data_IF_748789747422
#
_entry.id   IF_748789747422
#
_cell.length_a   1.000
_cell.length_b   1.000
_cell.length_c   1.000
_cell.angle_alpha   90.00
_cell.angle_beta   90.00
_cell.angle_gamma   90.00
#
_symmetry.space_group_name_H-M   'P 1'
#
loop_
_entity.id
_entity.type
_entity.pdbx_description
1 polymer ?
#
# COMPACT_ATOMS: atom_id res chain seq x y z
N UNK A 1 -11.33 -66.58 -34.98
CA UNK A 1 -11.88 -64.65 -35.44
C UNK A 1 -10.39 -64.42 -34.62
N UNK A 2 -9.48 -63.69 -35.50
CA UNK A 2 -8.31 -63.16 -34.71
C UNK A 2 -8.85 -62.00 -34.79
N UNK A 3 -8.89 -60.61 -33.88
CA UNK A 3 -8.85 -59.34 -33.85
C UNK A 3 -7.43 -58.86 -34.03
N UNK A 4 -7.60 -58.54 -35.15
CA UNK A 4 -6.41 -57.62 -35.52
C UNK A 4 -6.92 -56.85 -35.30
N UNK A 5 -6.60 -55.93 -34.37
CA UNK A 5 -6.05 -54.55 -34.37
C UNK A 5 -5.44 -53.80 -35.53
N UNK A 6 -6.05 -53.20 -36.60
CA UNK A 6 -5.72 -52.43 -37.20
C UNK A 6 -5.04 -51.06 -36.49
N UNK A 7 -3.89 -51.02 -36.29
CA UNK A 7 -2.77 -50.20 -36.19
C UNK A 7 -2.99 -48.77 -36.91
N UNK A 8 -3.85 -47.84 -37.17
CA UNK A 8 -3.94 -46.76 -38.17
C UNK A 8 -2.03 -46.57 -38.15
N UNK A 9 -1.59 -46.87 -39.11
CA UNK A 9 -0.12 -45.98 -39.41
C UNK A 9 -0.11 -44.52 -39.70
N UNK A 10 0.03 -44.10 -38.58
CA UNK A 10 0.34 -42.30 -38.75
C UNK A 10 0.79 -41.76 -40.11
N UNK A 11 0.06 -41.02 -40.35
CA UNK A 11 0.28 -40.21 -41.55
C UNK A 11 1.51 -39.28 -41.67
N UNK A 12 2.31 -39.31 -42.16
CA UNK A 12 3.44 -38.05 -42.10
C UNK A 12 3.24 -36.36 -41.28
N UNK A 13 1.83 -36.18 -41.82
CA UNK A 13 1.18 -35.37 -41.26
C UNK A 13 1.15 -35.22 -39.65
N UNK A 14 0.31 -36.37 -38.94
CA UNK A 14 0.40 -37.11 -37.58
C UNK A 14 1.76 -36.67 -36.71
N UNK A 15 2.63 -37.77 -37.65
CA UNK A 15 3.81 -37.09 -37.23
C UNK A 15 4.60 -36.04 -36.76
N UNK A 16 4.60 -35.58 -37.89
CA UNK A 16 4.79 -33.57 -37.91
C UNK A 16 4.23 -33.13 -36.88
N UNK A 17 3.04 -33.34 -36.72
CA UNK A 17 2.29 -32.45 -35.82
C UNK A 17 2.15 -32.97 -34.11
N UNK A 18 2.73 -34.45 -34.02
CA UNK A 18 3.45 -35.19 -32.55
C UNK A 18 4.54 -34.33 -32.50
N UNK A 19 5.43 -34.12 -33.39
CA UNK A 19 6.92 -33.19 -32.71
C UNK A 19 6.57 -31.82 -32.63
N UNK A 20 5.98 -31.59 -33.63
CA UNK A 20 5.29 -29.66 -32.83
C UNK A 20 4.99 -29.97 -31.59
N UNK A 21 3.66 -30.81 -30.88
CA UNK A 21 3.34 -30.67 -29.53
C UNK A 21 4.67 -31.04 -28.85
N UNK A 22 5.35 -32.21 -29.20
CA UNK A 22 6.31 -32.18 -28.34
C UNK A 22 7.44 -31.10 -28.16
N UNK A 23 8.08 -30.89 -29.24
CA UNK A 23 8.78 -29.66 -29.11
C UNK A 23 7.86 -28.42 -28.09
N UNK A 24 7.34 -27.85 -28.54
CA UNK A 24 6.28 -27.07 -27.78
C UNK A 24 6.37 -26.79 -26.21
N UNK A 25 6.12 -28.11 -26.01
CA UNK A 25 5.95 -29.00 -24.68
C UNK A 25 7.52 -28.63 -24.15
N UNK A 26 8.84 -29.21 -24.39
CA UNK A 26 9.78 -28.97 -24.27
C UNK A 26 10.42 -27.99 -24.22
N UNK A 27 9.85 -26.91 -24.58
CA UNK A 27 10.45 -25.67 -24.92
C UNK A 27 9.89 -24.81 -23.31
N UNK A 28 8.23 -25.44 -23.63
CA UNK A 28 7.78 -24.50 -22.02
C UNK A 28 8.11 -25.33 -20.61
N UNK A 29 8.86 -26.24 -20.79
CA UNK A 29 9.12 -26.95 -19.74
C UNK A 29 10.74 -26.73 -19.68
N UNK A 30 11.70 -25.99 -20.71
CA UNK A 30 12.93 -25.45 -20.42
C UNK A 30 12.68 -24.26 -19.82
N UNK A 31 11.67 -23.24 -20.64
CA UNK A 31 11.43 -22.00 -19.78
C UNK A 31 10.90 -21.90 -18.17
N UNK A 32 9.87 -23.11 -17.97
CA UNK A 32 9.57 -23.06 -16.66
C UNK A 32 10.45 -23.28 -15.66
N UNK A 33 11.67 -24.48 -16.32
CA UNK A 33 12.78 -24.84 -15.38
C UNK A 33 13.64 -23.57 -15.32
N UNK A 34 13.84 -22.75 -16.37
CA UNK A 34 14.65 -21.07 -15.80
C UNK A 34 14.07 -20.41 -15.34
N UNK A 35 12.63 -20.21 -14.78
CA UNK A 35 12.11 -19.27 -13.98
C UNK A 35 12.25 -20.07 -12.85
N UNK A 36 12.46 -21.22 -12.77
CA UNK A 36 12.37 -21.47 -10.74
C UNK A 36 13.70 -21.64 -10.53
N UNK A 37 14.70 -21.80 -11.51
CA UNK A 37 16.39 -21.67 -10.43
C UNK A 37 16.43 -19.91 -10.03
N UNK A 38 15.56 -19.15 -10.24
CA UNK A 38 15.84 -17.99 -8.89
C UNK A 38 14.63 -16.77 -9.69
N UNK A 39 14.89 -15.43 -9.24
CA UNK A 39 14.07 -14.50 -9.47
C UNK A 39 14.78 -14.20 -11.11
N UNK A 40 13.46 -13.66 -11.77
CA UNK A 40 13.96 -13.16 -13.00
C UNK A 40 12.63 -12.15 -13.84
N UNK A 41 13.49 -11.59 -14.50
CA UNK A 41 12.50 -10.37 -14.96
C UNK A 41 12.35 -10.37 -16.45
N UNK A 42 11.45 -10.03 -17.12
CA UNK A 42 11.12 -9.63 -18.24
C UNK A 42 11.61 -8.74 -19.03
N UNK A 43 12.35 -8.53 -20.30
CA UNK A 43 12.60 -7.75 -20.63
C UNK A 43 12.33 -7.20 -22.29
N UNK A 44 12.00 -6.16 -22.76
CA UNK A 44 11.74 -6.09 -24.27
C UNK A 44 13.08 -5.67 -24.82
N UNK A 45 13.78 -6.26 -25.97
CA UNK A 45 14.87 -5.68 -26.59
C UNK A 45 14.24 -4.77 -27.77
N UNK A 46 14.66 -3.54 -27.41
CA UNK A 46 14.38 -2.40 -28.08
C UNK A 46 15.69 -1.84 -29.61
N UNK A 47 16.70 -2.48 -29.05
CA UNK A 47 17.60 -2.47 -30.27
C UNK A 47 18.75 -3.20 -29.69
N UNK A 48 19.24 -3.64 -31.13
CA UNK A 48 20.24 -5.03 -30.82
C UNK A 48 19.82 -6.21 -31.48
N UNK A 49 18.87 -6.12 -32.20
CA UNK A 49 18.16 -7.48 -32.84
C UNK A 49 19.07 -7.80 -33.78
N UNK A 50 20.02 -7.07 -34.33
CA UNK A 50 20.68 -8.23 -35.35
C UNK A 50 21.58 -8.75 -34.68
N UNK A 51 21.49 -8.74 -33.52
CA UNK A 51 22.39 -10.26 -32.53
C UNK A 51 21.44 -11.10 -31.47
N UNK A 52 20.81 -10.02 -30.96
CA UNK A 52 19.99 -11.05 -29.82
C UNK A 52 18.66 -10.53 -30.67
N UNK A 53 18.12 -11.61 -31.38
CA UNK A 53 17.07 -12.03 -32.45
C UNK A 53 15.45 -11.94 -31.87
N UNK A 54 15.70 -11.79 -30.48
CA UNK A 54 14.15 -12.13 -29.49
C UNK A 54 13.69 -10.72 -29.35
N UNK A 55 12.88 -9.94 -29.79
CA UNK A 55 11.60 -8.98 -29.29
C UNK A 55 11.20 -9.24 -27.35
N UNK A 56 11.16 -10.29 -26.56
CA UNK A 56 11.21 -10.02 -25.79
C UNK A 56 11.75 -11.24 -25.08
N UNK A 57 13.07 -11.40 -23.67
CA UNK A 57 13.95 -11.63 -23.41
C UNK A 57 13.75 -12.10 -21.64
N UNK A 58 13.81 -12.95 -21.04
CA UNK A 58 14.19 -13.30 -19.68
C UNK A 58 15.29 -12.98 -19.03
N UNK A 59 15.41 -12.24 -18.49
CA UNK A 59 16.80 -11.72 -17.88
C UNK A 59 16.92 -12.18 -16.37
N UNK A 60 18.43 -13.34 -16.28
CA UNK A 60 18.83 -13.85 -14.36
C UNK A 60 20.43 -12.90 -15.00
N UNK A 61 20.61 -13.02 -13.71
CA UNK A 61 21.60 -12.34 -12.87
C UNK A 61 22.32 -13.55 -12.08
N UNK A 62 23.32 -14.25 -12.96
CA UNK A 62 24.30 -14.82 -12.06
C UNK A 62 25.52 -13.90 -11.50
N UNK A 63 26.17 -14.70 -10.50
CA UNK A 63 27.37 -14.58 -10.34
C UNK A 63 28.47 -14.48 -11.49
N UNK A 64 28.69 -14.90 -12.47
CA UNK A 64 29.53 -15.24 -13.58
C UNK A 64 29.26 -14.20 -14.96
N UNK A 65 27.60 -14.30 -14.85
CA UNK A 65 27.48 -13.93 -16.40
C UNK A 65 25.73 -12.95 -16.24
N UNK A 66 25.44 -12.73 -17.40
CA UNK A 66 23.79 -12.47 -17.35
C UNK A 66 23.15 -13.37 -18.08
N UNK A 67 21.55 -14.28 -18.06
CA UNK A 67 21.73 -15.02 -18.75
C UNK A 67 20.08 -14.69 -19.15
N UNK A 68 20.32 -14.87 -20.48
CA UNK A 68 18.25 -14.49 -21.29
C UNK A 68 18.40 -15.43 -21.71
N UNK A 69 16.95 -15.44 -21.42
CA UNK A 69 16.21 -16.62 -21.85
C UNK A 69 15.23 -16.33 -22.73
N UNK A 70 15.26 -16.16 -24.50
CA UNK A 70 13.54 -15.99 -24.59
C UNK A 70 12.47 -16.21 -24.31
N UNK A 71 11.10 -15.52 -24.61
CA UNK A 71 10.21 -15.35 -24.12
C UNK A 71 9.47 -15.37 -24.82
N UNK A 72 8.87 -16.22 -25.90
CA UNK A 72 8.43 -16.03 -26.95
C UNK A 72 6.76 -17.27 -27.02
N UNK A 73 5.66 -17.01 -27.81
CA UNK A 73 4.87 -17.81 -27.65
C UNK A 73 5.54 -18.85 -28.27
N UNK A 74 5.04 -20.12 -27.84
CA UNK A 74 5.53 -21.21 -29.21
C UNK A 74 4.73 -22.44 -29.51
N UNK A 75 3.33 -21.55 -29.81
CA UNK A 75 2.35 -21.20 -31.05
C UNK A 75 2.71 -20.69 -32.38
N UNK A 76 3.70 -19.81 -32.31
CA UNK A 76 3.77 -19.14 -33.09
C UNK A 76 5.10 -19.37 -34.48
N UNK A 77 5.56 -20.77 -33.87
CA UNK A 77 6.22 -21.76 -34.64
C UNK A 77 5.59 -22.66 -35.13
N UNK A 78 5.77 -23.07 -36.53
CA UNK A 78 5.52 -24.32 -36.87
C UNK A 78 6.71 -25.09 -37.52
N UNK A 79 7.47 -24.85 -37.04
CA UNK A 79 8.73 -26.08 -37.18
C UNK A 79 9.51 -26.29 -35.60
N UNK A 80 9.33 -27.29 -35.38
CA UNK A 80 10.00 -28.18 -34.12
C UNK A 80 11.41 -27.66 -33.96
N UNK A 81 11.83 -27.72 -35.17
CA UNK A 81 13.41 -27.29 -34.91
C UNK A 81 14.00 -25.77 -34.69
N UNK A 82 13.13 -25.30 -34.89
CA UNK A 82 12.96 -23.09 -34.24
C UNK A 82 13.15 -23.44 -32.81
N UNK A 83 12.23 -23.94 -32.68
CA UNK A 83 11.74 -24.37 -31.08
C UNK A 83 12.91 -24.88 -30.43
N UNK A 84 13.84 -25.70 -30.82
CA UNK A 84 14.87 -26.70 -29.96
C UNK A 84 15.83 -25.69 -30.28
N UNK A 85 16.15 -24.73 -30.75
CA UNK A 85 17.06 -23.64 -30.83
C UNK A 85 16.94 -22.28 -30.04
N UNK A 86 15.66 -22.20 -29.30
CA UNK A 86 15.90 -21.42 -28.66
C UNK A 86 16.42 -21.75 -27.07
N UNK A 87 17.29 -21.53 -26.96
CA UNK A 87 18.11 -21.92 -25.58
C UNK A 87 18.73 -20.84 -24.98
N UNK A 88 19.12 -20.67 -23.51
CA UNK A 88 19.53 -19.70 -22.66
C UNK A 88 21.03 -19.23 -23.88
N UNK A 89 20.73 -17.83 -23.17
CA UNK A 89 22.12 -17.56 -24.08
C UNK A 89 22.72 -16.64 -22.83
N UNK A 90 24.16 -17.18 -22.73
CA UNK A 90 25.06 -16.66 -21.64
C UNK A 90 26.03 -15.63 -21.68
N UNK A 91 25.90 -14.58 -20.96
CA UNK A 91 26.62 -13.34 -21.68
C UNK A 91 27.96 -13.05 -20.57
N UNK A 92 29.07 -13.51 -20.68
CA UNK A 92 30.01 -12.92 -19.29
C UNK A 92 29.67 -11.88 -18.78
N UNK A 93 30.18 -11.54 -17.56
CA UNK A 93 29.97 -10.46 -16.55
C UNK A 93 31.61 -10.05 -16.72
N UNK A 94 32.52 -10.41 -17.46
CA UNK A 94 33.94 -9.99 -17.80
C UNK A 94 33.68 -9.20 -19.21
N UNK A 95 32.56 -9.69 -20.07
CA UNK A 95 32.69 -9.09 -21.27
C UNK A 95 31.76 -8.11 -21.55
N UNK A 96 30.30 -8.19 -20.79
CA UNK A 96 29.86 -7.62 -20.54
C UNK A 96 28.77 -7.06 -19.25
N UNK A 97 28.28 -5.84 -19.67
CA UNK A 97 28.17 -4.80 -18.45
C UNK A 97 26.52 -4.28 -18.29
N UNK A 98 25.53 -3.94 -17.61
CA UNK A 98 24.87 -3.62 -17.89
C UNK A 98 24.66 -2.38 -17.21
N UNK A 99 24.16 -1.06 -17.98
CA UNK A 99 24.33 0.27 -17.95
C UNK A 99 23.04 0.83 -17.52
N UNK A 100 22.23 1.80 -16.61
CA UNK A 100 21.01 1.72 -16.74
C UNK A 100 21.22 4.01 -16.19
N UNK A 101 20.01 3.89 -16.99
CA UNK A 101 20.20 5.62 -16.61
C UNK A 101 18.86 6.17 -16.43
N UNK A 102 19.39 6.61 -14.67
CA UNK A 102 17.92 7.23 -13.71
C UNK A 102 17.33 7.68 -14.43
N UNK A 103 15.96 7.85 -14.18
CA UNK A 103 15.06 9.21 -14.88
C UNK A 103 15.15 10.38 -14.14
N UNK A 104 14.35 11.46 -14.74
CA UNK A 104 14.82 12.60 -14.71
C UNK A 104 13.67 12.67 -13.31
N UNK A 105 14.21 13.68 -12.51
CA UNK A 105 13.00 13.33 -11.05
C UNK A 105 12.71 14.77 -10.98
N UNK A 106 12.38 15.47 -12.11
CA UNK A 106 11.45 16.81 -11.94
C UNK A 106 10.10 16.22 -12.49
N UNK A 107 9.16 16.99 -12.07
CA UNK A 107 7.92 16.66 -11.92
C UNK A 107 7.36 17.57 -13.72
N UNK A 108 6.58 16.87 -13.98
CA UNK A 108 6.11 17.62 -15.32
C UNK A 108 5.11 18.73 -15.34
N UNK A 109 4.60 18.70 -14.34
CA UNK A 109 3.16 19.71 -13.62
C UNK A 109 3.13 19.74 -11.93
N UNK A 110 2.33 20.92 -11.94
CA UNK A 110 2.41 20.44 -10.28
C UNK A 110 1.46 21.34 -10.32
N UNK A 111 0.45 20.62 -9.15
CA UNK A 111 -0.74 21.40 -8.75
C UNK A 111 -1.06 21.29 -7.34
N UNK A 112 -1.31 22.41 -6.48
CA UNK A 112 -1.09 22.25 -4.39
C UNK A 112 -0.32 21.68 -4.76
N UNK A 113 -0.77 20.71 -3.93
CA UNK A 113 -0.16 19.32 -2.46
C UNK A 113 -0.08 18.15 -3.66
N UNK A 114 0.06 18.32 -5.01
CA UNK A 114 -0.10 17.02 -6.25
C UNK A 114 1.43 17.34 -6.85
N UNK A 115 1.96 16.52 -7.09
CA UNK A 115 3.20 16.39 -8.27
C UNK A 115 3.02 15.40 -9.39
N UNK A 116 2.63 15.66 -10.42
CA UNK A 116 2.72 14.88 -11.71
C UNK A 116 4.15 14.81 -12.27
N UNK A 117 4.55 13.06 -12.28
CA UNK A 117 5.64 12.19 -13.43
C UNK A 117 5.40 12.17 -14.14
N UNK A 118 6.06 12.04 -15.36
CA UNK A 118 6.02 11.10 -16.88
C UNK A 118 6.35 9.59 -16.00
N UNK A 119 5.52 8.66 -15.98
CA UNK A 119 5.83 7.36 -15.78
C UNK A 119 7.33 7.03 -16.39
N UNK A 120 8.36 6.70 -15.54
CA UNK A 120 9.41 6.62 -16.09
C UNK A 120 9.76 4.86 -16.64
N UNK A 121 10.32 4.93 -17.85
CA UNK A 121 10.75 3.99 -17.91
C UNK A 121 12.39 3.17 -17.62
N UNK A 122 12.15 1.53 -17.11
CA UNK A 122 13.22 1.07 -16.93
C UNK A 122 14.17 0.61 -17.17
N UNK A 123 14.82 1.64 -18.68
CA UNK A 123 15.67 0.63 -19.42
C UNK A 123 17.35 0.34 -18.63
N UNK A 124 17.73 -0.81 -19.53
CA UNK A 124 19.05 -1.31 -19.42
C UNK A 124 19.78 -1.37 -20.43
N UNK A 125 20.96 -0.89 -20.63
CA UNK A 125 21.59 -1.05 -22.23
C UNK A 125 22.68 -1.96 -21.53
N UNK A 126 22.48 -2.96 -22.16
CA UNK A 126 24.02 -4.27 -22.04
C UNK A 126 24.83 -3.86 -23.10
N UNK A 127 26.17 -3.52 -22.71
CA UNK A 127 27.37 -3.36 -23.19
C UNK A 127 27.70 -4.06 -23.07
N UNK A 128 28.84 -5.11 -24.51
CA UNK A 128 30.00 -5.78 -24.38
C UNK A 128 30.44 -6.02 -25.71
N UNK A 129 30.88 -6.33 -26.52
CA UNK A 129 31.13 -6.87 -28.18
C UNK A 129 30.08 -6.41 -28.76
N UNK A 130 28.83 -6.61 -28.53
CA UNK A 130 27.49 -6.22 -29.18
C UNK A 130 27.01 -5.11 -28.27
N UNK A 131 26.36 -4.28 -28.16
CA UNK A 131 24.93 -3.58 -27.36
C UNK A 131 23.85 -3.88 -27.99
N UNK A 132 22.86 -3.58 -26.91
CA UNK A 132 21.27 -3.98 -27.10
C UNK A 132 20.59 -2.82 -25.54
N UNK A 133 19.36 -2.56 -26.47
CA UNK A 133 19.03 -2.02 -25.22
C UNK A 133 17.68 -2.54 -24.35
N UNK A 134 17.19 -3.03 -23.31
CA UNK A 134 16.40 -3.78 -22.68
C UNK A 134 15.27 -2.67 -22.01
N UNK A 135 14.11 -3.02 -21.92
CA UNK A 135 13.13 -1.87 -21.59
C UNK A 135 12.33 -3.10 -20.56
N UNK A 136 12.17 -2.93 -19.22
CA UNK A 136 11.40 -3.87 -18.43
C UNK A 136 9.83 -3.55 -18.78
N UNK A 137 9.06 -4.68 -18.74
CA UNK A 137 7.58 -4.81 -18.87
C UNK A 137 6.95 -3.98 -17.75
N UNK A 138 7.34 -4.63 -16.65
CA UNK A 138 6.75 -4.20 -15.39
C UNK A 138 7.91 -3.24 -14.39
N UNK A 139 7.74 -1.91 -14.35
CA UNK A 139 8.45 -0.90 -13.74
C UNK A 139 8.68 -1.13 -11.77
N UNK A 140 7.59 -1.70 -11.63
CA UNK A 140 7.35 -2.10 -10.07
C UNK A 140 8.86 -3.27 -9.81
N UNK A 141 8.30 -4.33 -10.65
CA UNK A 141 9.05 -5.27 -10.30
C UNK A 141 10.44 -5.37 -11.14
N UNK A 142 11.20 -4.28 -11.85
CA UNK A 142 12.07 -4.03 -12.43
C UNK A 142 13.00 -3.72 -11.27
N UNK A 143 12.51 -2.31 -10.79
CA UNK A 143 13.27 -1.21 -9.28
C UNK A 143 13.49 -2.62 -8.65
N UNK A 144 12.53 -3.33 -8.32
CA UNK A 144 12.56 -4.93 -7.04
C UNK A 144 13.64 -5.65 -7.51
N UNK A 145 13.70 -6.14 -8.48
CA UNK A 145 14.73 -7.03 -8.93
C UNK A 145 15.90 -6.49 -9.10
N UNK A 146 16.28 -5.36 -9.55
CA UNK A 146 18.02 -4.60 -9.51
C UNK A 146 17.96 -3.95 -7.91
N UNK A 147 17.49 -3.90 -7.70
CA UNK A 147 17.39 -3.09 -5.99
C UNK A 147 18.33 -4.41 -4.91
N UNK A 148 18.21 -5.93 -5.76
CA UNK A 148 18.71 -6.95 -5.13
C UNK A 148 20.29 -7.03 -5.90
N UNK A 149 20.78 -6.26 -6.90
CA UNK A 149 22.05 -6.33 -7.58
C UNK A 149 22.45 -4.66 -7.20
N UNK A 150 22.87 -4.27 -6.19
CA UNK A 150 23.33 -3.08 -5.87
C UNK A 150 24.63 -2.62 -7.05
N UNK A 151 25.36 -3.96 -7.20
CA UNK A 151 26.77 -4.02 -8.02
C UNK A 151 26.75 -4.04 -9.47
N UNK A 152 25.60 -4.10 -9.75
CA UNK A 152 25.39 -4.66 -11.40
C UNK A 152 24.36 -3.21 -11.89
N UNK A 153 23.48 -2.53 -11.43
CA UNK A 153 22.64 -1.25 -11.43
C UNK A 153 22.41 -0.93 -10.09
N UNK A 154 22.86 0.45 -10.15
CA UNK A 154 22.12 1.26 -9.09
C UNK A 154 20.50 1.97 -9.11
N UNK A 155 19.97 1.26 -9.38
CA UNK A 155 18.15 1.21 -8.97
C UNK A 155 17.55 1.93 -7.75
N UNK A 156 16.54 2.87 -7.54
CA UNK A 156 15.96 2.93 -6.34
C UNK A 156 14.73 2.03 -6.57
N UNK A 157 13.99 2.04 -5.35
CA UNK A 157 12.61 1.17 -5.01
C UNK A 157 11.57 1.39 -5.89
N UNK A 158 10.91 2.48 -5.68
CA UNK A 158 10.43 3.03 -6.25
C UNK A 158 10.00 3.59 -7.37
N UNK A 159 10.17 3.23 -8.58
CA UNK A 159 9.87 3.64 -9.95
C UNK A 159 11.38 4.26 -10.54
N UNK A 160 12.08 3.66 -9.52
CA UNK A 160 13.72 4.26 -9.90
C UNK A 160 13.83 5.58 -9.45
N UNK A 161 12.50 6.43 -9.00
CA UNK A 161 12.48 7.86 -8.82
C UNK A 161 12.82 8.00 -6.80
N UNK A 162 12.36 6.67 -6.05
CA UNK A 162 12.94 7.02 -4.86
C UNK A 162 13.23 5.77 -4.53
N UNK A 163 14.42 5.90 -2.81
CA UNK A 163 15.15 4.50 -2.38
C UNK A 163 14.27 3.83 -1.17
N UNK A 164 12.63 4.43 -0.80
CA UNK A 164 11.92 4.16 -0.19
C UNK A 164 10.35 4.39 -1.03
N UNK A 165 9.05 3.31 -0.44
CA UNK A 165 8.63 3.70 0.41
C UNK A 165 9.19 3.37 2.03
N UNK A 166 9.36 4.29 2.99
CA UNK A 166 9.94 3.71 4.43
C UNK A 166 8.41 2.72 5.29
N UNK A 167 7.12 3.95 4.99
CA UNK A 167 5.96 3.42 5.55
C UNK A 167 4.89 3.58 4.74
N UNK A 168 3.46 2.46 5.37
CA UNK A 168 2.63 2.77 4.75
C UNK A 168 1.44 3.55 5.48
N UNK A 169 0.54 4.43 5.29
CA UNK A 169 -0.19 5.73 6.23
C UNK A 169 -1.63 4.93 5.82
N UNK A 170 -2.50 4.98 6.64
CA UNK A 170 -4.14 4.99 5.84
C UNK A 170 -4.57 6.00 6.36
N UNK A 171 -5.19 6.80 5.36
CA UNK A 171 -6.17 8.38 5.76
C UNK A 171 -7.59 7.93 5.83
N UNK A 172 -8.31 8.69 6.87
CA UNK A 172 -9.57 7.95 7.17
C UNK A 172 -10.88 8.30 5.90
N UNK A 173 -11.62 7.76 5.38
CA UNK A 173 -12.51 7.96 4.57
C UNK A 173 -13.31 9.22 5.22
N UNK A 174 -13.56 9.37 6.41
CA UNK A 174 -14.17 10.52 6.76
C UNK A 174 -13.70 11.71 6.73
N UNK A 175 -12.24 12.03 6.32
CA UNK A 175 -11.72 13.34 5.78
C UNK A 175 -12.27 13.52 4.44
N UNK A 176 -12.27 15.46 4.71
CA UNK A 176 -13.16 15.43 3.20
C UNK A 176 -12.82 15.27 1.96
N UNK A 177 -13.92 15.19 0.83
CA UNK A 177 -13.60 14.53 -0.30
C UNK A 177 -12.66 15.54 -1.45
N UNK A 178 -12.81 16.36 -1.15
CA UNK A 178 -12.15 17.41 -2.15
C UNK A 178 -10.79 17.89 -1.35
N UNK A 179 -9.53 17.51 -2.16
CA UNK A 179 -8.27 18.12 -1.88
C UNK A 179 -7.73 17.57 -0.34
N UNK A 180 -7.82 16.63 -0.11
CA UNK A 180 -7.75 15.70 1.24
C UNK A 180 -7.21 14.72 0.75
N UNK A 181 -6.11 13.50 0.82
CA UNK A 181 -6.02 12.26 0.88
C UNK A 181 -7.05 11.27 1.10
N UNK A 182 -7.32 10.22 0.68
CA UNK A 182 -8.25 9.21 1.29
C UNK A 182 -7.76 8.19 0.95
N UNK A 183 -8.09 6.56 2.26
CA UNK A 183 -6.91 5.55 1.48
C UNK A 183 -5.86 5.24 2.47
N UNK A 184 -5.41 4.42 1.72
CA UNK A 184 -4.09 3.93 2.24
C UNK A 184 -2.87 4.46 0.56
N UNK A 185 -1.65 5.01 1.60
CA UNK A 185 -0.72 5.31 0.70
C UNK A 185 0.43 4.80 1.06
N UNK A 186 1.46 4.87 0.39
CA UNK A 186 3.10 4.65 0.72
C UNK A 186 3.65 5.62 1.43
N UNK A 187 4.51 6.18 2.15
CA UNK A 187 4.96 7.15 2.50
C UNK A 187 6.84 7.27 2.69
N UNK A 188 6.82 8.38 2.47
CA UNK A 188 8.33 8.30 2.56
C UNK A 188 9.24 10.09 2.96
N UNK A 189 10.17 10.23 3.26
CA UNK A 189 11.02 11.69 3.98
C UNK A 189 11.87 11.87 3.15
N UNK A 190 12.22 12.36 2.32
CA UNK A 190 13.48 13.15 1.84
C UNK A 190 13.58 14.88 2.31
N UNK A 191 14.50 15.03 3.55
CA UNK A 191 14.96 16.14 3.90
C UNK A 191 13.90 16.94 4.67
N UNK A 192 13.29 17.58 4.26
CA UNK A 192 11.97 18.49 4.83
C UNK A 192 10.81 18.18 3.77
N UNK A 193 10.75 17.60 2.83
CA UNK A 193 9.71 17.09 1.75
C UNK A 193 9.30 15.54 1.70
N UNK A 194 7.89 15.60 2.17
CA UNK A 194 7.31 14.52 2.40
C UNK A 194 5.95 14.30 1.37
N UNK A 195 6.21 12.37 0.92
CA UNK A 195 6.05 12.24 -0.39
C UNK A 195 4.71 11.19 0.08
N UNK A 196 3.80 11.19 -0.78
CA UNK A 196 2.86 10.07 -0.74
C UNK A 196 2.35 9.47 -1.89
N UNK A 197 2.38 8.13 -2.22
CA UNK A 197 1.85 7.11 -3.51
C UNK A 197 0.96 6.52 -2.99
N UNK A 198 -0.14 6.64 -3.34
CA UNK A 198 -1.11 5.70 -4.01
C UNK A 198 -1.35 4.18 -4.37
N UNK A 199 -0.90 3.14 -4.20
CA UNK A 199 -0.72 2.08 -5.00
C UNK A 199 -2.03 2.06 -6.13
N UNK A 200 -1.77 1.74 -7.03
CA UNK A 200 -3.42 1.63 -7.96
C UNK A 200 -4.14 0.40 -7.47
N UNK A 201 -5.51 0.83 -7.77
CA UNK A 201 -6.16 -0.51 -7.27
C UNK A 201 -6.56 -1.40 -8.55
N UNK A 202 -6.83 -2.63 -8.32
CA UNK A 202 -6.93 -3.70 -8.95
C UNK A 202 -7.59 -3.41 -10.43
N UNK A 203 -8.62 -2.38 -10.57
CA UNK A 203 -9.72 -1.92 -11.60
C UNK A 203 -9.01 -0.75 -11.86
N UNK A 204 -8.14 0.15 -11.46
CA UNK A 204 -7.63 1.23 -11.73
C UNK A 204 -7.16 1.49 -13.21
N UNK A 205 -7.44 1.98 -13.74
CA UNK A 205 -7.17 2.81 -15.37
C UNK A 205 -5.55 3.16 -14.65
N UNK A 206 -3.95 2.74 -15.35
CA UNK A 206 -3.19 3.17 -15.30
C UNK A 206 -3.71 5.03 -15.71
N UNK A 207 -3.51 5.82 -14.76
CA UNK A 207 -2.98 7.38 -14.98
C UNK A 207 -2.23 7.78 -16.21
N UNK A 208 -2.57 8.73 -17.20
CA UNK A 208 -1.76 9.37 -17.98
C UNK A 208 0.14 9.77 -17.23
N UNK A 209 -0.18 10.32 -16.25
CA UNK A 209 1.15 10.52 -14.99
C UNK A 209 0.74 9.92 -13.84
N UNK A 210 2.02 9.47 -13.35
CA UNK A 210 2.32 9.60 -11.99
C UNK A 210 2.62 10.59 -11.28
N UNK A 211 1.24 9.97 -10.55
CA UNK A 211 0.70 11.10 -9.25
C UNK A 211 1.35 10.57 -8.03
N UNK A 212 2.07 11.90 -7.47
CA UNK A 212 2.43 11.42 -5.92
C UNK A 212 1.74 13.18 -5.34
N UNK A 213 1.42 12.99 -3.80
CA UNK A 213 1.38 14.18 -3.20
C UNK A 213 2.59 14.47 -2.32
N UNK A 214 2.82 15.92 -2.18
CA UNK A 214 4.03 16.33 -1.52
C UNK A 214 3.65 17.26 -0.98
N UNK A 215 3.96 17.46 0.54
CA UNK A 215 3.67 18.08 2.02
C UNK A 215 5.23 18.41 2.33
N UNK A 216 5.36 19.53 2.91
CA UNK A 216 6.46 20.02 3.78
C UNK A 216 6.33 19.15 5.16
N UNK A 217 7.20 19.17 5.96
CA UNK A 217 7.17 18.63 7.09
C UNK A 217 6.91 19.95 7.83
N UNK A 218 7.61 20.90 7.49
CA UNK A 218 7.66 22.87 8.14
C UNK A 218 6.10 22.93 7.89
N UNK A 219 5.02 22.20 7.12
CA UNK A 219 3.61 22.95 6.64
C UNK A 219 3.34 22.27 7.78
N UNK A 220 3.47 20.85 8.45
CA UNK A 220 3.05 20.03 9.63
C UNK A 220 3.18 20.94 10.57
N UNK A 221 2.17 20.90 11.42
CA UNK A 221 2.50 21.68 13.33
C UNK A 221 2.67 20.50 14.26
N UNK A 222 1.62 19.19 14.16
CA UNK A 222 1.90 18.00 15.11
C UNK A 222 1.11 16.54 14.74
N UNK A 223 1.11 15.97 15.02
CA UNK A 223 0.33 14.64 14.83
C UNK A 223 0.40 14.08 16.68
N UNK A 224 -1.08 13.56 16.93
CA UNK A 224 -1.27 12.71 18.16
C UNK A 224 -2.20 12.00 17.74
N UNK A 225 -2.13 10.81 19.12
CA UNK A 225 -3.09 9.83 19.16
C UNK A 225 -4.28 10.15 19.80
N UNK A 226 -5.89 9.72 19.41
CA UNK A 226 -7.06 10.31 19.98
C UNK A 226 -8.05 9.12 19.81
N UNK A 227 -8.90 9.07 20.19
CA UNK A 227 -9.95 8.22 20.52
C UNK A 227 -9.54 7.06 21.84
N UNK A 228 -11.25 5.86 21.71
CA UNK A 228 -10.67 4.99 22.97
C UNK A 228 -10.66 3.32 22.27
N UNK A 229 -10.58 2.80 23.17
CA UNK A 229 -10.78 1.13 22.86
C UNK A 229 -11.87 0.58 23.83
N UNK A 230 -12.80 0.77 23.52
CA UNK A 230 -13.85 0.29 24.35
C UNK A 230 -14.80 -1.13 24.11
N UNK A 231 -15.51 -1.95 24.89
CA UNK A 231 -15.63 -3.26 25.34
C UNK A 231 -17.05 -3.41 25.29
N UNK A 232 -18.18 -3.95 24.62
CA UNK A 232 -19.08 -4.29 24.81
C UNK A 232 -19.93 -5.99 25.13
N UNK A 233 -20.08 -6.34 26.13
CA UNK A 233 -20.07 -7.99 26.38
C UNK A 233 -21.88 -7.75 26.26
N UNK A 234 -22.02 -8.73 24.59
CA UNK A 234 -23.38 -8.67 24.70
C UNK A 234 -23.33 -10.26 25.02
N UNK A 235 -24.74 -10.44 26.48
CA UNK A 235 -24.94 -11.97 27.06
C UNK A 235 -26.42 -12.11 26.32
N UNK A 236 -26.08 -13.25 25.62
CA UNK A 236 -27.24 -14.27 25.02
C UNK A 236 -27.55 -14.95 25.43
N UNK A 237 -28.64 -15.80 26.12
CA UNK A 237 -29.46 -17.20 26.17
C UNK A 237 -29.73 -16.96 28.01
N UNK A 238 -29.74 -18.03 28.65
CA UNK A 238 -30.43 -18.24 29.97
C UNK A 238 -32.03 -18.01 29.86
N UNK A 239 -32.77 -18.23 28.93
CA UNK A 239 -34.26 -18.21 28.75
C UNK A 239 -33.89 -20.18 28.71
N UNK A 240 -35.37 -20.03 29.80
CA UNK A 240 -35.71 -21.26 30.35
C UNK A 240 -36.83 -21.74 29.46
N UNK A 241 -36.96 -22.51 28.46
CA UNK A 241 -38.17 -23.00 28.12
C UNK A 241 -38.51 -24.59 28.98
N UNK A 242 -39.78 -24.40 29.04
CA UNK A 242 -40.49 -25.32 29.74
C UNK A 242 -41.18 -25.87 28.71
N UNK A 243 -41.17 -27.50 28.25
CA UNK A 243 -42.12 -27.87 27.76
C UNK A 243 -43.56 -28.80 28.29
N UNK A 244 -44.30 -28.35 28.39
CA UNK A 244 -45.33 -29.44 29.29
C UNK A 244 -45.78 -30.13 29.17
N UNK A 245 -45.49 -30.67 27.47
CA UNK A 245 -45.85 -32.20 26.76
C UNK A 245 -44.94 -33.07 27.20
N UNK A 246 -43.70 -32.86 27.78
CA UNK A 246 -42.95 -33.65 28.37
C UNK A 246 -43.43 -34.34 29.61
N UNK A 247 -44.03 -33.48 30.46
CA UNK A 247 -45.17 -33.78 32.29
C UNK A 247 -45.76 -34.94 32.04
N UNK A 248 -46.19 -34.87 30.97
CA UNK A 248 -47.33 -36.21 30.65
C UNK A 248 -47.00 -37.22 29.96
N UNK A 249 -45.80 -38.11 29.47
CA UNK A 249 -45.12 -39.11 29.47
C UNK A 249 -44.83 -39.56 30.42
N UNK A 250 -45.93 -41.38 29.85
CA UNK A 250 -46.08 -42.09 31.39
C UNK A 250 -45.35 -43.40 31.89
N UNK A 251 -43.70 -43.08 31.32
CA UNK A 251 -42.47 -43.73 31.54
C UNK A 251 -41.95 -43.42 32.59
N UNK A 252 -41.98 -42.06 33.20
CA UNK A 252 -40.80 -41.18 33.93
C UNK A 252 -41.26 -41.30 35.23
N UNK A 253 -41.05 -42.26 36.21
CA UNK A 253 -41.19 -42.15 37.82
C UNK A 253 -40.21 -41.85 38.49
N UNK A 254 -39.81 -40.90 38.48
CA UNK A 254 -38.60 -40.26 38.92
C UNK A 254 -37.76 -39.02 38.70
N UNK A 255 -37.80 -38.34 39.71
CA UNK A 255 -37.27 -36.62 39.63
C UNK A 255 -36.79 -36.31 38.47
N UNK A 256 -35.89 -36.80 37.64
CA UNK A 256 -35.15 -36.80 36.37
C UNK A 256 -36.18 -35.91 35.41
N UNK A 257 -37.85 -36.20 35.77
CA UNK A 257 -38.41 -35.78 34.70
C UNK A 257 -38.98 -34.13 34.57
N UNK A 258 -37.85 -33.58 35.62
CA UNK A 258 -38.19 -32.52 35.73
C UNK A 258 -36.60 -31.55 34.95
N UNK A 259 -35.84 -32.32 34.92
CA UNK A 259 -34.55 -32.37 33.94
C UNK A 259 -34.53 -32.16 32.18
N UNK A 260 -35.54 -33.11 32.07
CA UNK A 260 -35.99 -33.37 30.47
C UNK A 260 -36.94 -32.39 30.02
N UNK A 261 -37.55 -31.52 31.30
CA UNK A 261 -38.74 -30.74 30.69
C UNK A 261 -38.24 -29.06 30.21
N UNK A 262 -37.13 -28.90 30.68
CA UNK A 262 -36.69 -27.71 30.89
C UNK A 262 -35.25 -27.85 30.04
N UNK A 263 -35.24 -27.09 29.28
CA UNK A 263 -34.37 -26.71 28.12
C UNK A 263 -33.66 -25.23 28.77
N UNK A 264 -32.55 -24.90 28.56
CA UNK A 264 -32.01 -23.72 29.33
C UNK A 264 -31.05 -23.49 27.80
N UNK A 265 -31.57 -22.56 27.12
CA UNK A 265 -30.95 -22.20 26.29
C UNK A 265 -28.86 -21.76 27.16
N UNK A 266 -28.06 -22.01 26.15
CA UNK A 266 -26.79 -21.90 27.04
C UNK A 266 -26.54 -20.47 26.95
N UNK A 267 -26.08 -20.15 27.98
CA UNK A 267 -25.36 -18.42 28.27
C UNK A 267 -24.34 -18.27 27.28
N UNK A 268 -24.75 -17.67 26.31
CA UNK A 268 -23.19 -16.99 25.60
C UNK A 268 -23.12 -15.43 25.81
N UNK A 269 -21.47 -15.64 26.42
CA UNK A 269 -21.47 -13.78 26.51
C UNK A 269 -20.08 -13.74 24.87
N UNK A 270 -20.51 -12.75 24.26
CA UNK A 270 -19.77 -12.41 23.45
C UNK A 270 -19.12 -10.82 23.28
N UNK A 271 -17.95 -10.58 23.40
CA UNK A 271 -17.21 -9.68 23.69
C UNK A 271 -16.79 -9.02 21.90
N UNK A 272 -17.65 -7.94 21.96
CA UNK A 272 -17.52 -6.87 20.96
C UNK A 272 -16.73 -5.92 21.40
N UNK A 273 -15.32 -6.11 20.26
CA UNK A 273 -14.63 -4.89 20.65
C UNK A 273 -14.89 -3.35 19.41
N UNK A 274 -14.83 -2.19 19.87
CA UNK A 274 -15.38 -1.19 19.74
C UNK A 274 -14.10 0.24 19.75
N UNK A 275 -13.22 -0.27 18.77
CA UNK A 275 -11.72 0.73 18.37
C UNK A 275 -11.89 2.00 17.64
N UNK A 276 -12.47 3.00 18.67
CA UNK A 276 -12.42 4.16 17.88
C UNK A 276 -11.16 5.31 17.75
N UNK A 277 -10.02 4.42 17.85
CA UNK A 277 -8.86 5.08 18.01
C UNK A 277 -8.27 5.66 16.73
N UNK A 278 -7.97 6.60 16.65
CA UNK A 278 -7.04 7.67 15.17
C UNK A 278 -6.11 8.43 15.56
N UNK A 279 -5.31 8.55 14.42
CA UNK A 279 -4.29 9.70 14.95
C UNK A 279 -4.69 10.96 14.30
N UNK A 280 -5.05 12.27 14.80
CA UNK A 280 -5.59 13.33 14.47
C UNK A 280 -3.70 13.73 13.67
N UNK A 281 -3.51 14.23 12.66
CA UNK A 281 -2.39 14.89 11.95
C UNK A 281 -3.00 16.58 11.64
N UNK A 282 -2.24 17.90 12.68
CA UNK A 282 -2.77 19.00 12.37
C UNK A 282 -1.67 19.48 11.64
N UNK A 283 -2.00 20.38 10.10
CA UNK A 283 -1.39 21.49 9.44
C UNK A 283 -1.83 22.67 10.30
N UNK A 284 -0.37 23.35 8.96
CA UNK A 284 -0.21 24.71 9.69
C UNK A 284 -1.43 25.97 9.54
N UNK A 285 -2.00 25.62 8.48
CA UNK A 285 -3.51 26.01 7.32
C UNK A 285 -4.38 25.80 8.90
N UNK A 286 -4.40 25.02 9.68
CA UNK A 286 -5.67 24.58 10.21
C UNK A 286 -6.29 23.75 9.48
N UNK A 287 -5.41 22.43 8.62
CA UNK A 287 -6.65 21.40 8.51
C UNK A 287 -6.00 20.53 9.00
N UNK A 288 -7.11 19.72 9.72
CA UNK A 288 -6.95 18.66 10.64
C UNK A 288 -7.39 17.54 9.71
N UNK A 289 -6.36 16.66 9.69
CA UNK A 289 -6.60 15.69 8.96
C UNK A 289 -6.49 14.10 10.00
N UNK A 290 -7.80 12.78 9.92
CA UNK A 290 -7.81 11.84 10.55
C UNK A 290 -7.12 10.72 9.88
N UNK A 291 -5.96 10.06 10.59
CA UNK A 291 -5.36 8.63 9.93
C UNK A 291 -5.88 7.59 11.13
N UNK A 292 -5.83 6.25 10.33
CA UNK A 292 -5.81 5.38 11.36
C UNK A 292 -4.63 5.05 12.52
N UNK A 293 -5.01 4.70 13.28
CA UNK A 293 -4.41 4.71 14.51
C UNK A 293 -2.98 3.64 14.32
N UNK A 294 -3.03 2.99 13.23
CA UNK A 294 -2.13 1.93 12.88
C UNK A 294 -1.11 3.01 12.68
N UNK A 295 -1.36 4.06 11.81
CA UNK A 295 -0.69 4.91 11.31
C UNK A 295 0.42 5.59 11.67
N UNK A 296 0.03 5.43 13.46
CA UNK A 296 1.23 6.29 14.26
C UNK A 296 2.42 6.02 14.71
N UNK A 297 2.66 4.85 14.40
CA UNK A 297 4.09 4.09 14.17
C UNK A 297 4.94 4.90 13.00
N UNK A 298 4.01 4.84 11.87
CA UNK A 298 4.82 5.12 10.72
C UNK A 298 4.95 6.66 10.58
N UNK A 299 4.36 7.90 10.88
CA UNK A 299 4.84 8.76 11.67
C UNK A 299 5.53 9.16 12.38
N UNK A 300 5.41 8.65 13.74
CA UNK A 300 6.83 8.39 14.99
C UNK A 300 8.35 8.45 14.19
N UNK A 301 8.25 7.65 13.13
CA UNK A 301 9.65 7.01 12.50
C UNK A 301 9.87 7.87 11.16
N UNK A 302 9.02 8.76 10.58
CA UNK A 302 9.23 9.84 9.56
C UNK A 302 9.21 11.22 10.15
N UNK A 303 8.60 11.89 10.88
CA UNK A 303 8.84 12.98 11.81
C UNK A 303 8.43 12.98 13.30
N UNK A 304 9.57 12.50 13.95
CA UNK A 304 9.33 12.57 15.55
C UNK A 304 9.52 13.59 16.10
N UNK A 305 9.91 14.65 15.19
CA UNK A 305 9.94 16.05 15.63
C UNK A 305 8.53 16.17 16.31
N UNK A 306 7.48 15.99 15.17
CA UNK A 306 6.23 16.62 15.10
C UNK A 306 5.17 15.87 16.18
N UNK A 307 6.01 14.79 16.86
CA UNK A 307 4.70 14.06 17.95
C UNK A 307 4.76 15.31 19.24
N UNK A 308 3.21 15.61 19.05
CA UNK A 308 2.43 16.79 20.37
C UNK A 308 3.19 16.63 22.06
N UNK A 309 3.00 15.58 22.22
CA UNK A 309 3.88 15.20 23.54
C UNK A 309 5.69 15.54 23.27
N UNK A 310 6.25 15.84 22.22
CA UNK A 310 7.25 16.06 22.57
C UNK A 310 7.61 17.92 22.39
N UNK A 311 6.36 18.35 21.55
CA UNK A 311 6.28 19.88 21.22
C UNK A 311 6.60 20.85 22.51
N UNK A 312 7.34 21.67 22.61
CA UNK A 312 7.29 22.83 23.85
C UNK A 312 5.77 22.98 24.41
N UNK A 313 5.84 23.02 25.35
CA UNK A 313 4.81 23.31 26.34
C UNK A 313 3.36 24.48 25.43
N UNK A 314 4.60 25.76 25.05
CA UNK A 314 4.01 26.96 24.22
C UNK A 314 3.63 26.31 22.59
N UNK A 315 3.78 25.54 22.34
CA UNK A 315 3.28 24.82 20.75
C UNK A 315 1.76 23.77 21.05
N UNK A 316 1.84 23.33 22.27
CA UNK A 316 0.87 22.69 22.64
C UNK A 316 -0.15 23.43 22.53
N UNK A 317 0.00 24.62 23.29
CA UNK A 317 -1.22 25.55 23.09
C UNK A 317 -1.63 25.60 21.35
N UNK A 318 -2.52 24.29 21.10
CA UNK A 318 -3.21 24.92 19.65
C UNK A 318 -3.28 25.93 18.77
N UNK A 319 -3.61 26.72 18.00
CA UNK A 319 -4.12 27.96 17.60
C UNK A 319 -5.27 27.40 18.21
N UNK A 320 -5.71 28.59 18.82
CA UNK A 320 -7.26 28.64 19.57
C UNK A 320 -7.43 29.52 18.36
N UNK A 321 -8.70 29.13 17.42
CA UNK A 321 -9.48 29.75 16.63
C UNK A 321 -10.43 30.82 17.60
N UNK A 322 -9.75 32.31 17.63
CA UNK A 322 -10.50 33.22 18.16
C UNK A 322 -9.98 34.43 16.56
N UNK A 323 -10.64 33.91 15.29
CA UNK A 323 -11.37 34.72 14.48
C UNK A 323 -11.99 36.09 15.55
N UNK A 324 -11.48 37.49 15.04
CA UNK A 324 -11.48 38.56 15.82
C UNK A 324 -13.11 38.65 16.14
N UNK A 325 -13.50 37.75 16.99
CA UNK A 325 -15.00 37.93 17.53
C UNK A 325 -14.49 39.01 18.47
N UNK A 326 -14.85 40.10 19.28
CA UNK A 326 -14.79 40.72 20.19
C UNK A 326 -15.63 39.78 21.41
N UNK A 327 -14.91 39.46 22.31
CA UNK A 327 -15.73 38.58 22.95
C UNK A 327 -17.07 39.07 23.76
N UNK A 328 -18.25 38.42 24.02
CA UNK A 328 -19.33 38.99 24.19
C UNK A 328 -19.18 39.52 25.51
N UNK A 329 -19.83 40.28 26.07
CA UNK A 329 -19.87 41.01 27.18
C UNK A 329 -19.96 39.97 28.16
N UNK A 330 -20.72 39.09 27.84
CA UNK A 330 -20.86 37.75 29.10
C UNK A 330 -19.35 37.15 29.14
N UNK A 331 -18.78 36.96 28.57
CA UNK A 331 -17.65 36.52 28.20
C UNK A 331 -16.31 37.52 28.83
N UNK A 332 -16.60 38.44 28.38
CA UNK A 332 -15.54 39.92 29.14
C UNK A 332 -15.80 39.55 30.89
N UNK A 333 -16.97 39.80 31.23
CA UNK A 333 -17.59 39.61 32.83
C UNK A 333 -16.44 38.16 33.29
N UNK A 334 -16.80 37.49 32.86
CA UNK A 334 -15.85 35.75 33.04
C UNK A 334 -14.56 36.24 33.08
N UNK A 335 -14.03 36.66 32.37
CA UNK A 335 -12.74 37.19 32.04
C UNK A 335 -11.90 38.17 33.26
N UNK A 336 -13.19 39.10 33.51
CA UNK A 336 -12.69 40.43 34.29
C UNK A 336 -13.27 39.18 35.94
N UNK A 337 -13.60 38.55 36.06
CA UNK A 337 -14.03 38.04 37.21
C UNK A 337 -12.41 36.87 37.60
N UNK A 338 -11.70 36.28 36.53
CA UNK A 338 -10.69 35.56 36.61
C UNK A 338 -9.51 36.45 37.11
N UNK A 339 -9.77 37.53 36.43
CA UNK A 339 -8.59 38.57 37.12
C UNK A 339 -8.89 39.41 38.25
N UNK A 340 -9.39 39.51 39.21
CA UNK A 340 -10.11 40.08 40.48
C UNK A 340 -9.77 38.27 40.90
N UNK A 341 -10.12 37.13 41.17
CA UNK A 341 -9.83 36.35 41.90
C UNK A 341 -8.02 35.56 41.47
N UNK A 342 -7.21 36.37 40.37
CA UNK A 342 -5.69 36.39 40.36
C UNK A 342 -5.16 37.49 41.29
N UNK A 343 -5.92 38.68 41.36
CA UNK A 343 -5.67 39.98 42.48
C UNK A 343 -4.84 41.22 40.93
N UNK A 344 -5.11 40.67 40.06
CA UNK A 344 -4.58 42.01 38.96
C UNK A 344 -5.98 42.90 38.65
N UNK A 345 -6.68 42.95 39.42
CA UNK A 345 -7.94 43.80 39.54
C UNK A 345 -8.29 44.01 40.78
N UNK A 346 -8.73 45.03 41.11
CA UNK A 346 -8.98 45.45 42.02
C UNK A 346 -11.18 45.26 41.98
N UNK A 347 -11.38 44.93 43.20
CA UNK A 347 -13.13 44.39 43.13
C UNK A 347 -13.22 46.55 42.73
N UNK A 348 -13.38 46.82 43.01
CA UNK A 348 -13.52 48.61 42.67
C UNK A 348 -13.84 48.87 41.26
N UNK A 349 -12.14 48.56 40.48
CA UNK A 349 -12.60 48.23 39.34
C UNK A 349 -13.50 46.85 38.25
N UNK A 350 -13.33 46.14 38.70
CA UNK A 350 -14.42 45.18 38.59
C UNK A 350 -15.75 45.84 38.82
N UNK A 351 -16.41 46.26 39.51
CA UNK A 351 -17.78 46.74 39.82
C UNK A 351 -17.91 47.81 38.81
N UNK A 352 -17.15 48.57 38.74
CA UNK A 352 -16.94 49.87 37.61
C UNK A 352 -17.11 49.66 36.24
N UNK A 353 -15.97 48.09 35.84
CA UNK A 353 -16.22 47.82 34.34
C UNK A 353 -17.53 46.52 33.94
N UNK A 354 -18.24 45.74 35.40
CA UNK A 354 -19.29 44.97 35.37
C UNK A 354 -20.43 45.75 34.99
N UNK A 355 -20.96 47.57 35.26
CA UNK A 355 -21.85 47.92 35.48
C UNK A 355 -21.58 48.54 33.62
N UNK A 356 -20.61 49.07 33.03
CA UNK A 356 -20.63 49.20 31.40
C UNK A 356 -20.74 47.99 30.84
N UNK A 357 -20.69 46.89 31.42
CA UNK A 357 -20.55 45.69 30.26
C UNK A 357 -22.43 45.12 30.47
N UNK A 358 -22.67 45.68 31.68
CA UNK A 358 -23.98 44.99 31.28
C UNK A 358 -25.05 45.73 30.67
N UNK A 359 -25.00 47.72 31.27
CA UNK A 359 -25.60 48.23 29.75
C UNK A 359 -25.78 47.88 28.47
N UNK A 360 -24.67 47.26 27.66
CA UNK A 360 -24.62 46.41 26.63
C UNK A 360 -25.51 45.25 26.34
N UNK A 361 -25.46 44.88 27.05
CA UNK A 361 -26.84 43.20 27.13
C UNK A 361 -27.93 43.86 27.18
#
# INVERSE_FOLDING_TARGET
MGLFGLREEKTDKDVQQEQLYAARNAYDDRRTAFRDVGDTIELDCLDGLSWLLYKCVRLRIDSDAFVLFPEVNPYDFADPEALDRLTEIRLPRTAYRLEHTPPVREPVKEEGDHLFFQWPKFEVMLTGEQTAVLRAHDLHRACTFFAQYPDVVSAHALFDLWDGPDCSVVFSRENPPAGYPSGRYDIWREGDDLYFYQPPTLYARKPEFLEVWHWKVSAITYYRAQGELSHEYITSGGEVEFDYGACWRPHLTHVGFLEDAVSVTPVRTEKIEHDSRYTELMMADGRMLKLSYSSLDSLRQLMPEKEFDKLPLQAQKAPQTVQGREPTPVEQLKILADLVDRGYLSREEYDASKVRLLEKI
#
